data_IF_545220545818
#
_entry.id   IF_545220545818
#
_cell.length_a   1.000
_cell.length_b   1.000
_cell.length_c   1.000
_cell.angle_alpha   90.00
_cell.angle_beta   90.00
_cell.angle_gamma   90.00
#
_symmetry.space_group_name_H-M   'P 1'
#
loop_
_entity.id
_entity.type
_entity.pdbx_description
1 polymer ?
#
# COMPACT_ATOMS: atom_id res chain seq x y z
N UNK A 1 -1.77 -5.24 -12.00
CA UNK A 1 -1.25 -3.78 -11.62
C UNK A 1 -0.08 -3.19 -12.42
N UNK A 2 -0.05 -1.93 -13.29
CA UNK A 2 0.58 -1.08 -14.21
C UNK A 2 -0.01 -0.96 -15.32
N UNK A 3 -1.13 -0.31 -15.19
CA UNK A 3 -1.54 0.59 -16.35
C UNK A 3 -1.27 1.49 -16.38
N UNK A 4 -1.64 2.52 -17.49
CA UNK A 4 -1.50 4.43 -17.01
C UNK A 4 -2.93 5.16 -15.68
N UNK A 5 -3.51 4.31 -15.72
CA UNK A 5 -4.46 4.75 -14.75
C UNK A 5 -3.38 4.78 -12.97
N UNK A 6 -2.87 3.51 -12.92
CA UNK A 6 -1.70 3.02 -12.09
C UNK A 6 -0.51 4.11 -11.63
N UNK A 7 -0.18 4.73 -12.89
CA UNK A 7 0.83 5.62 -12.72
C UNK A 7 0.36 7.04 -12.36
N UNK A 8 -0.93 7.54 -12.65
CA UNK A 8 -1.28 8.66 -11.66
C UNK A 8 -1.23 8.72 -10.26
N UNK A 9 -1.53 7.39 -9.92
CA UNK A 9 -1.43 6.74 -8.39
C UNK A 9 0.09 7.14 -7.84
N UNK A 10 1.11 7.29 -8.63
CA UNK A 10 2.23 7.03 -8.16
C UNK A 10 2.67 8.30 -7.57
N UNK A 11 2.26 9.66 -7.97
CA UNK A 11 2.70 10.80 -7.74
C UNK A 11 1.94 11.35 -6.28
N UNK A 12 3.02 11.49 -5.37
CA UNK A 12 3.23 11.46 -4.29
C UNK A 12 2.82 10.38 -3.31
N UNK A 13 3.34 9.24 -4.18
CA UNK A 13 3.57 7.99 -2.83
C UNK A 13 5.17 7.78 -2.55
N UNK A 14 5.01 7.14 -1.57
CA UNK A 14 6.44 6.90 -0.69
C UNK A 14 7.08 5.67 -1.63
N UNK A 15 8.21 5.84 -1.76
CA UNK A 15 9.10 4.94 -2.66
C UNK A 15 10.14 4.29 -1.47
N UNK A 16 10.34 3.04 -1.21
CA UNK A 16 11.18 2.56 -0.49
C UNK A 16 12.73 2.17 -1.77
N UNK A 17 13.52 2.51 -1.22
CA UNK A 17 15.04 2.76 -2.10
C UNK A 17 15.76 2.31 -1.81
N UNK A 18 16.44 1.01 -2.57
CA UNK A 18 17.79 0.76 -1.68
C UNK A 18 18.36 0.20 -3.27
N UNK A 19 19.70 0.92 -2.85
CA UNK A 19 20.92 0.52 -3.76
C UNK A 19 22.52 0.97 -3.40
N UNK A 20 23.63 0.47 -3.92
CA UNK A 20 24.86 0.27 -3.47
C UNK A 20 25.19 2.22 -2.46
N UNK A 21 25.61 2.39 -1.66
CA UNK A 21 25.84 3.63 -1.34
C UNK A 21 26.31 4.75 -2.15
N UNK A 22 27.06 4.60 -2.92
CA UNK A 22 27.72 5.85 -4.10
C UNK A 22 26.36 6.20 -4.95
N UNK A 23 25.49 5.14 -4.92
CA UNK A 23 24.26 5.49 -6.23
C UNK A 23 23.08 6.04 -5.65
N UNK A 24 23.23 6.30 -4.10
CA UNK A 24 22.52 6.26 -3.23
C UNK A 24 21.39 7.75 -3.84
N UNK A 25 22.49 8.67 -4.00
CA UNK A 25 21.71 10.10 -4.14
C UNK A 25 20.84 9.93 -5.81
N UNK A 26 21.54 9.39 -6.45
CA UNK A 26 21.07 9.42 -7.80
C UNK A 26 19.74 8.56 -7.76
N UNK A 27 19.94 7.62 -6.58
CA UNK A 27 18.63 6.56 -6.84
C UNK A 27 17.38 7.46 -6.38
N UNK A 28 17.49 8.10 -5.32
CA UNK A 28 16.64 8.98 -4.46
C UNK A 28 16.30 10.03 -5.51
N UNK A 29 16.94 10.76 -6.17
CA UNK A 29 16.56 11.84 -7.40
C UNK A 29 16.19 11.67 -8.44
N UNK A 30 15.81 10.08 -9.07
CA UNK A 30 15.41 9.45 -10.00
C UNK A 30 13.69 9.25 -9.45
N UNK A 31 13.55 9.08 -8.21
CA UNK A 31 12.08 8.74 -7.38
C UNK A 31 11.45 10.78 -7.56
N UNK A 32 12.22 11.12 -7.00
CA UNK A 32 11.47 12.55 -6.87
C UNK A 32 11.06 13.10 -8.54
N UNK A 33 12.14 12.54 -9.31
CA UNK A 33 12.06 13.31 -10.63
C UNK A 33 10.37 12.43 -11.13
N UNK A 34 10.56 11.63 -11.06
CA UNK A 34 9.13 10.58 -10.88
C UNK A 34 7.69 11.26 -10.12
N UNK A 35 8.13 12.18 -9.50
CA UNK A 35 7.13 12.70 -8.31
C UNK A 35 7.00 11.90 -7.23
N UNK A 36 7.84 10.96 -6.81
CA UNK A 36 7.42 10.40 -5.25
C UNK A 36 8.28 10.49 -4.47
N UNK A 37 8.38 10.18 -3.23
CA UNK A 37 8.80 10.41 -2.37
C UNK A 37 9.63 9.23 -1.67
N UNK A 38 11.20 9.68 -1.83
CA UNK A 38 12.34 8.65 -1.51
C UNK A 38 12.12 8.24 -0.15
N UNK A 39 12.00 6.85 0.44
CA UNK A 39 12.52 6.31 1.61
C UNK A 39 13.41 5.47 1.34
N UNK A 40 14.84 5.46 2.25
CA UNK A 40 15.92 4.74 2.05
C UNK A 40 15.98 3.81 3.27
N UNK A 41 15.65 2.22 2.27
CA UNK A 41 16.22 0.77 2.99
C UNK A 41 17.08 0.07 2.96
N UNK A 42 17.64 -0.27 3.94
CA UNK A 42 19.15 -0.72 4.31
C UNK A 42 18.18 -2.04 3.19
N UNK A 43 19.76 -2.61 2.29
CA UNK A 43 19.63 -4.09 1.99
C UNK A 43 19.17 -4.84 2.88
N UNK A 44 20.00 -5.11 3.74
CA UNK A 44 19.15 -5.90 4.87
C UNK A 44 17.83 -5.77 5.35
N UNK A 45 17.06 -4.71 5.21
CA UNK A 45 15.77 -4.57 6.17
C UNK A 45 14.82 -4.57 4.84
N UNK A 46 15.28 -5.34 3.35
CA UNK A 46 14.70 -5.07 2.62
C UNK A 46 12.89 -6.28 2.63
N UNK A 47 14.18 -7.57 3.30
CA UNK A 47 12.47 -8.68 3.55
C UNK A 47 11.89 -8.24 4.49
N UNK A 48 11.98 -7.48 5.35
CA UNK A 48 10.96 -6.96 6.56
C UNK A 48 10.25 -5.67 5.92
N UNK A 49 11.03 -4.66 5.35
CA UNK A 49 9.93 -3.86 3.90
C UNK A 49 8.93 -4.49 3.41
N UNK A 50 9.38 -5.48 2.64
CA UNK A 50 8.81 -6.35 1.82
C UNK A 50 7.48 -6.64 2.81
N UNK A 51 7.86 -7.55 4.18
CA UNK A 51 6.95 -8.08 4.71
C UNK A 51 6.09 -7.16 5.36
N UNK A 52 6.04 -6.17 5.63
CA UNK A 52 5.29 -4.96 6.09
C UNK A 52 3.94 -4.26 5.02
N UNK A 53 4.70 -4.36 3.69
CA UNK A 53 3.50 -4.23 2.93
C UNK A 53 3.06 -5.35 2.29
N UNK A 54 3.35 -6.09 2.61
CA UNK A 54 2.73 -7.76 2.31
C UNK A 54 1.57 -7.56 3.14
N UNK A 55 1.78 -7.75 4.58
CA UNK A 55 0.75 -7.70 5.53
C UNK A 55 0.11 -6.44 5.06
N UNK A 56 -0.19 -5.24 5.19
CA UNK A 56 -0.71 -4.03 5.03
C UNK A 56 -1.54 -3.94 3.71
N UNK A 57 -0.92 -4.23 2.60
CA UNK A 57 -1.30 -4.23 1.22
C UNK A 57 -2.35 -5.37 0.67
N UNK A 58 -1.56 -6.53 0.40
CA UNK A 58 -1.98 -7.47 0.22
C UNK A 58 -2.89 -8.62 1.13
N UNK A 59 -2.45 -8.55 2.14
CA UNK A 59 -3.29 -9.25 2.94
C UNK A 59 -4.85 -8.24 3.48
N UNK A 60 -4.91 -7.05 3.41
CA UNK A 60 -6.20 -6.53 3.25
C UNK A 60 -6.79 -6.06 2.04
N UNK A 61 -6.92 -6.88 0.81
CA UNK A 61 -7.21 -6.92 -0.43
C UNK A 61 -7.83 -8.24 0.06
N UNK A 62 -7.44 -9.18 0.43
CA UNK A 62 -7.90 -10.68 0.74
C UNK A 62 -8.99 -10.92 1.96
N UNK A 63 -8.41 -10.02 3.18
CA UNK A 63 -9.60 -10.17 4.13
C UNK A 63 -10.78 -9.37 3.41
N UNK A 64 -10.65 -7.72 2.67
CA UNK A 64 -11.77 -7.40 2.18
C UNK A 64 -13.15 -8.38 1.61
N UNK A 65 -11.94 -9.26 0.54
CA UNK A 65 -12.58 -10.38 -0.31
C UNK A 65 -13.30 -11.23 0.42
N UNK A 66 -12.84 -11.52 1.61
CA UNK A 66 -13.37 -12.66 2.33
C UNK A 66 -14.60 -12.40 3.21
N UNK A 67 -14.61 -10.89 3.74
CA UNK A 67 -15.69 -10.75 4.61
C UNK A 67 -16.94 -10.39 3.37
N UNK A 68 -16.35 -9.72 2.36
CA UNK A 68 -17.54 -9.55 1.64
C UNK A 68 -18.31 -10.75 0.90
N UNK A 69 -17.54 -12.08 1.09
CA UNK A 69 -17.98 -13.60 0.98
C UNK A 69 -18.42 -14.02 2.12
N UNK A 70 -18.72 -13.81 3.17
CA UNK A 70 -19.10 -13.62 4.59
C UNK A 70 -20.78 -12.82 4.58
N UNK A 71 -20.64 -11.93 4.28
CA UNK A 71 -21.71 -11.03 4.36
C UNK A 71 -22.75 -11.18 3.35
N UNK A 72 -22.23 -11.66 1.78
CA UNK A 72 -23.40 -11.95 0.81
C UNK A 72 -24.08 -13.74 1.58
N UNK A 73 -23.22 -14.42 2.18
CA UNK A 73 -23.87 -15.82 2.46
C UNK A 73 -24.64 -15.55 3.76
N UNK A 74 -24.65 -14.30 4.57
CA UNK A 74 -25.60 -14.20 5.53
C UNK A 74 -26.22 -13.22 4.69
N UNK A 75 -26.98 -12.83 3.30
CA UNK A 75 -27.81 -12.71 2.78
C UNK A 75 -27.73 -10.37 2.69
N UNK A 76 -26.40 -10.17 2.94
CA UNK A 76 -26.30 -9.12 2.60
C UNK A 76 -26.10 -9.12 0.75
N UNK A 77 -26.70 -7.78 0.19
CA UNK A 77 -27.47 -7.74 -1.15
C UNK A 77 -26.34 -6.54 -1.50
N UNK A 78 -25.61 -5.89 -0.90
CA UNK A 78 -24.62 -4.99 -1.22
C UNK A 78 -23.80 -5.04 -0.21
N UNK A 79 -23.05 -5.54 -0.13
CA UNK A 79 -22.04 -6.07 1.15
C UNK A 79 -20.64 -5.06 0.79
N UNK A 80 -20.16 -4.71 -0.40
CA UNK A 80 -19.38 -3.37 -0.22
C UNK A 80 -19.74 -1.94 -0.11
N UNK A 81 -21.31 -1.80 -0.08
CA UNK A 81 -21.72 -0.85 0.70
C UNK A 81 -21.50 -0.58 2.07
N UNK A 82 -21.77 -1.91 2.56
CA UNK A 82 -21.96 -1.51 4.00
C UNK A 82 -19.95 -1.66 4.56
N UNK A 83 -19.46 -2.35 3.99
CA UNK A 83 -18.10 -2.51 4.19
C UNK A 83 -17.27 -1.41 4.26
N UNK A 84 -17.38 -0.59 3.07
CA UNK A 84 -16.58 0.59 3.04
C UNK A 84 -16.65 1.81 3.36
N UNK A 85 -17.46 2.24 4.29
CA UNK A 85 -17.42 3.25 5.26
C UNK A 85 -16.74 2.57 6.61
N UNK A 86 -17.38 1.43 6.69
CA UNK A 86 -16.55 1.10 8.02
C UNK A 86 -14.86 0.21 8.04
N UNK A 87 -14.42 -0.16 6.84
CA UNK A 87 -12.70 -0.12 6.44
C UNK A 87 -12.25 0.83 6.29
N UNK A 88 -13.18 1.79 5.27
CA UNK A 88 -12.16 3.42 5.80
C UNK A 88 -11.97 3.81 6.81
N UNK A 89 -13.24 3.89 7.70
CA UNK A 89 -13.09 4.87 9.51
C UNK A 89 -11.71 3.57 10.19
N UNK A 90 -12.36 1.95 9.96
CA UNK A 90 -10.92 1.67 10.32
C UNK A 90 -9.60 1.94 9.86
N UNK A 91 -9.41 1.81 8.88
CA UNK A 91 -8.05 2.35 8.16
C UNK A 91 -7.42 3.52 8.76
N UNK A 92 -8.41 4.52 8.78
CA UNK A 92 -8.16 6.17 9.34
C UNK A 92 -7.79 6.13 10.48
N UNK A 93 -7.92 5.39 11.20
CA UNK A 93 -8.33 5.53 12.52
C UNK A 93 -6.81 4.56 12.63
N UNK A 94 -6.19 3.48 12.35
CA UNK A 94 -5.16 2.97 12.35
C UNK A 94 -4.18 3.52 12.23
N UNK A 95 -3.99 4.40 11.15
CA UNK A 95 -2.99 5.61 10.57
C UNK A 95 -2.62 6.65 11.31
N UNK A 96 -4.12 7.21 12.05
CA UNK A 96 -4.12 8.04 12.96
C UNK A 96 -2.70 7.62 14.72
N UNK A 97 -3.44 6.81 14.98
CA UNK A 97 -3.07 6.03 16.25
C UNK A 97 -1.70 4.91 16.26
N UNK A 98 -1.09 4.50 14.85
CA UNK A 98 -0.15 4.12 15.22
C UNK A 98 0.93 4.92 15.14
#
# INVERSE_FOLDING_TARGET
TGSSVDVQRLAGCSFGVTAPEELRLAAEALVIEMGGEPEWIAEESRPLYHAALALGANHLVTLVAESMELLAKAGVTAPDRMLGPLLGAALDNALRSG
#
